data_IF_135613655667
#
_entry.id   IF_135613655667
#
_cell.length_a   1.000
_cell.length_b   1.000
_cell.length_c   1.000
_cell.angle_alpha   90.00
_cell.angle_beta   90.00
_cell.angle_gamma   90.00
#
_symmetry.space_group_name_H-M   'P 1'
#
loop_
_entity.id
_entity.type
_entity.pdbx_description
1 polymer ?
#
# COMPACT_ATOMS: atom_id res chain seq x y z
N UNK A 1 -41.58 24.80 -10.74
CA UNK A 1 -40.32 24.89 -10.53
C UNK A 1 -40.04 24.34 -8.99
N UNK A 2 -39.07 23.87 -8.31
CA UNK A 2 -39.48 23.47 -7.00
C UNK A 2 -38.91 24.89 -6.23
N UNK A 3 -39.07 24.94 -4.68
CA UNK A 3 -39.24 26.33 -3.97
C UNK A 3 -37.89 26.66 -3.71
N UNK A 4 -37.45 27.76 -4.48
CA UNK A 4 -36.16 28.05 -4.74
C UNK A 4 -35.75 28.33 -3.10
N UNK A 5 -36.54 28.79 -1.97
CA UNK A 5 -35.75 28.65 -0.80
C UNK A 5 -35.50 27.30 -0.27
N UNK A 6 -35.85 26.27 -0.45
CA UNK A 6 -35.81 24.79 -0.13
C UNK A 6 -34.25 24.60 -0.27
N UNK A 7 -34.28 24.34 -1.94
CA UNK A 7 -33.05 24.63 -2.85
C UNK A 7 -31.92 25.40 -2.24
N UNK A 8 -31.82 26.72 -1.76
CA UNK A 8 -31.05 27.16 -0.79
C UNK A 8 -30.71 26.67 0.38
N UNK A 9 -31.55 26.62 1.05
CA UNK A 9 -31.10 25.91 2.39
C UNK A 9 -30.37 24.64 3.00
N UNK A 10 -30.37 23.61 1.29
CA UNK A 10 -29.89 22.45 1.70
C UNK A 10 -28.33 22.95 0.97
N UNK A 11 -28.11 23.87 0.32
CA UNK A 11 -26.68 24.27 -0.32
C UNK A 11 -26.55 24.91 0.89
N UNK A 12 -26.80 25.77 1.55
CA UNK A 12 -26.36 26.58 2.75
C UNK A 12 -26.23 25.52 3.83
N UNK A 13 -26.64 24.41 4.19
CA UNK A 13 -26.30 23.50 5.44
C UNK A 13 -25.82 22.58 4.84
N UNK A 14 -25.50 22.32 3.75
CA UNK A 14 -24.50 21.23 3.25
C UNK A 14 -23.38 21.64 2.74
N UNK A 15 -23.12 22.87 2.55
CA UNK A 15 -22.27 23.54 1.55
C UNK A 15 -21.74 22.64 0.24
N UNK A 16 -22.67 22.36 -0.52
CA UNK A 16 -22.73 21.43 -1.57
C UNK A 16 -22.87 22.42 -3.10
N UNK A 17 -22.88 22.00 -4.31
CA UNK A 17 -23.00 22.84 -5.25
C UNK A 17 -24.86 23.10 -5.36
N UNK A 18 -25.08 23.85 -6.67
CA UNK A 18 -26.10 23.93 -6.88
C UNK A 18 -26.77 22.75 -7.66
N UNK A 19 -26.33 22.25 -8.81
CA UNK A 19 -26.40 20.86 -9.36
C UNK A 19 -27.29 19.93 -8.16
N UNK A 20 -26.24 19.53 -7.17
CA UNK A 20 -26.69 18.51 -5.63
C UNK A 20 -27.94 18.97 -5.33
N UNK A 21 -27.64 20.26 -4.67
CA UNK A 21 -28.75 21.00 -4.20
C UNK A 21 -30.37 21.24 -4.42
N UNK A 22 -30.62 20.86 -5.98
CA UNK A 22 -31.45 20.88 -6.81
C UNK A 22 -31.84 19.64 -6.96
N UNK A 23 -30.65 18.17 -7.25
CA UNK A 23 -31.06 17.30 -7.53
C UNK A 23 -31.82 16.40 -6.16
N UNK A 24 -31.19 16.72 -4.71
CA UNK A 24 -32.03 16.46 -3.71
C UNK A 24 -33.16 16.76 -3.45
N UNK A 25 -33.66 18.34 -3.76
CA UNK A 25 -34.57 18.87 -3.39
C UNK A 25 -35.81 18.08 -4.26
N UNK A 26 -35.03 17.69 -5.87
CA UNK A 26 -36.20 16.95 -6.68
C UNK A 26 -36.30 15.78 -5.88
N UNK A 27 -35.59 15.15 -5.40
CA UNK A 27 -36.00 13.68 -5.24
C UNK A 27 -36.70 13.84 -4.00
N UNK A 28 -36.54 14.61 -2.96
CA UNK A 28 -37.09 14.33 -1.52
C UNK A 28 -38.11 15.00 -1.28
N UNK A 29 -38.00 16.54 -1.91
CA UNK A 29 -39.17 17.79 -1.60
C UNK A 29 -39.58 18.35 -0.22
N UNK A 30 -38.22 17.76 0.48
CA UNK A 30 -37.91 18.10 2.13
C UNK A 30 -36.68 18.43 2.81
N UNK A 31 -36.46 19.49 3.61
CA UNK A 31 -35.17 19.83 3.48
C UNK A 31 -34.09 19.12 4.49
N UNK A 32 -35.24 18.52 5.06
CA UNK A 32 -34.55 17.40 6.39
C UNK A 32 -33.90 15.92 5.89
N UNK A 33 -34.79 15.46 5.18
CA UNK A 33 -34.81 14.19 4.66
C UNK A 33 -33.76 14.38 4.06
N UNK A 34 -33.75 15.72 3.16
CA UNK A 34 -32.87 15.58 1.81
C UNK A 34 -31.46 15.98 2.21
N UNK A 35 -31.56 16.29 3.27
CA UNK A 35 -29.86 16.43 4.65
C UNK A 35 -29.45 15.34 5.02
N UNK A 36 -30.10 14.63 5.62
CA UNK A 36 -30.18 12.98 6.32
C UNK A 36 -29.44 11.99 5.66
N UNK A 37 -30.56 12.19 4.18
CA UNK A 37 -29.74 11.25 3.14
C UNK A 37 -28.14 11.89 2.51
N UNK A 38 -28.26 12.75 2.37
CA UNK A 38 -26.79 13.09 1.81
C UNK A 38 -25.56 13.17 2.76
N UNK A 39 -25.78 13.52 4.28
CA UNK A 39 -25.18 12.86 5.53
C UNK A 39 -24.85 11.36 5.43
N UNK A 40 -25.75 10.17 5.16
CA UNK A 40 -25.75 8.96 5.20
C UNK A 40 -25.16 8.55 3.94
N UNK A 41 -25.19 9.03 3.13
CA UNK A 41 -24.52 8.98 1.47
C UNK A 41 -23.44 9.20 1.99
N UNK A 42 -22.53 10.37 2.88
CA UNK A 42 -21.03 10.66 2.54
C UNK A 42 -20.64 9.86 3.86
N UNK A 43 -20.95 9.23 4.73
CA UNK A 43 -20.70 8.40 5.56
C UNK A 43 -20.80 6.81 5.15
N UNK A 44 -21.41 6.33 4.28
CA UNK A 44 -21.29 5.07 3.57
C UNK A 44 -19.77 5.48 1.98
N UNK A 45 -20.06 6.58 1.58
CA UNK A 45 -19.07 6.56 0.81
C UNK A 45 -17.80 6.39 1.51
N UNK A 46 -17.36 7.28 2.73
CA UNK A 46 -16.13 7.43 3.63
C UNK A 46 -15.79 5.88 4.28
N UNK A 47 -17.23 5.24 4.24
CA UNK A 47 -16.51 3.65 4.73
C UNK A 47 -16.40 2.73 3.81
N UNK A 48 -16.80 3.09 2.92
CA UNK A 48 -16.33 2.27 1.01
C UNK A 48 -15.19 2.94 0.92
N UNK A 49 -14.83 3.90 1.36
CA UNK A 49 -13.34 4.75 0.43
C UNK A 49 -12.38 3.72 2.13
N UNK A 50 -12.69 3.82 3.10
CA UNK A 50 -12.06 3.04 4.31
C UNK A 50 -11.57 1.44 3.90
N UNK A 51 -13.23 1.27 3.52
CA UNK A 51 -13.01 -0.41 2.94
C UNK A 51 -12.46 -1.15 2.15
N UNK A 52 -11.48 0.62 0.76
CA UNK A 52 -11.30 0.07 0.06
C UNK A 52 -9.54 -0.19 0.08
N UNK A 53 -9.34 -1.67 -0.06
CA UNK A 53 -8.02 -2.09 0.14
C UNK A 53 -6.71 -1.64 -1.47
N UNK A 54 -6.97 -2.40 -2.11
CA UNK A 54 -6.62 -2.35 -3.70
C UNK A 54 -7.14 -0.64 -4.40
N UNK A 55 -6.20 -0.03 -5.48
CA UNK A 55 -6.63 0.84 -6.33
C UNK A 55 -5.55 0.36 -7.56
N UNK A 56 -5.48 1.59 -8.46
CA UNK A 56 -5.08 0.91 -9.83
C UNK A 56 -3.63 0.67 -9.71
N UNK A 57 -2.89 -0.28 -10.13
CA UNK A 57 -1.43 -0.30 -10.26
C UNK A 57 -0.59 0.52 -10.80
N UNK A 58 -1.37 1.37 -11.92
CA UNK A 58 -0.93 2.34 -12.94
C UNK A 58 -0.43 3.82 -11.75
N UNK A 59 -1.05 3.92 -10.74
CA UNK A 59 -0.49 4.88 -9.50
C UNK A 59 0.92 4.90 -9.93
N UNK A 60 1.84 3.78 -10.14
CA UNK A 60 3.19 3.38 -9.92
C UNK A 60 3.68 3.54 -11.64
N UNK A 61 3.69 5.17 -12.35
CA UNK A 61 3.92 5.34 -13.04
C UNK A 61 5.59 4.22 -13.53
N UNK A 62 6.29 4.29 -12.74
CA UNK A 62 7.38 3.35 -13.32
C UNK A 62 7.11 2.03 -14.04
N UNK A 63 6.21 1.57 -13.17
CA UNK A 63 5.68 0.24 -13.66
C UNK A 63 5.15 -0.11 -15.55
N UNK A 64 5.13 1.11 -16.03
CA UNK A 64 4.65 1.32 -17.27
C UNK A 64 5.46 2.52 -18.30
N UNK A 65 6.69 2.24 -17.26
CA UNK A 65 7.76 3.13 -18.23
C UNK A 65 9.38 1.77 -18.96
N UNK A 66 10.13 2.44 -19.46
CA UNK A 66 11.04 1.78 -20.29
C UNK A 66 12.03 1.86 -19.40
N UNK A 67 12.02 2.54 -18.19
CA UNK A 67 12.97 2.07 -17.33
C UNK A 67 12.74 0.93 -16.57
N UNK A 68 11.56 0.48 -16.44
CA UNK A 68 11.04 -0.36 -15.21
C UNK A 68 12.10 -2.28 -16.05
N UNK A 69 13.01 -2.28 -15.40
CA UNK A 69 13.48 -3.86 -15.80
C UNK A 69 13.75 -4.64 -14.26
N UNK A 70 13.53 -6.05 -14.70
CA UNK A 70 12.65 -6.35 -15.84
C UNK A 70 11.42 -5.73 -15.90
N UNK A 71 10.96 -6.04 -17.35
CA UNK A 71 9.35 -6.03 -17.90
C UNK A 71 8.09 -6.51 -17.25
N UNK A 72 7.72 -6.08 -17.04
CA UNK A 72 6.36 -6.53 -15.59
C UNK A 72 5.34 -7.52 -16.99
N UNK A 73 5.03 -8.57 -17.23
CA UNK A 73 4.06 -8.67 -18.27
C UNK A 73 2.36 -8.44 -17.63
N UNK A 74 1.77 -8.66 -18.66
CA UNK A 74 0.41 -8.82 -18.38
C UNK A 74 -0.51 -9.38 -17.29
N UNK A 75 0.35 -10.87 -17.12
CA UNK A 75 -0.08 -11.61 -17.07
C UNK A 75 0.39 -11.85 -15.27
N UNK A 76 1.45 -11.56 -14.73
CA UNK A 76 1.90 -11.17 -13.50
C UNK A 76 1.43 -9.38 -13.27
N UNK A 77 1.52 -8.38 -13.93
CA UNK A 77 0.57 -7.08 -13.57
C UNK A 77 -0.56 -7.30 -12.78
N UNK A 78 -1.35 -8.34 -13.28
CA UNK A 78 -2.80 -8.86 -12.72
C UNK A 78 -2.65 -9.67 -10.98
N UNK A 79 -1.42 -9.85 -10.62
CA UNK A 79 -1.08 -10.40 -9.33
C UNK A 79 -0.63 -9.73 -8.47
N UNK A 80 -0.41 -8.10 -8.93
CA UNK A 80 0.24 -7.21 -8.24
C UNK A 80 -0.73 -6.08 -8.01
N UNK A 81 -1.06 -6.00 -6.36
CA UNK A 81 -2.14 -5.22 -6.10
C UNK A 81 -1.48 -3.74 -5.18
N UNK A 82 -2.10 -2.79 -5.53
CA UNK A 82 -1.52 -1.52 -4.90
C UNK A 82 -2.41 -1.30 -3.79
N UNK A 83 -2.12 -1.00 -3.04
CA UNK A 83 -2.46 -0.67 -1.64
C UNK A 83 -2.79 0.56 -1.42
N UNK A 84 -4.32 1.00 -1.52
CA UNK A 84 -4.72 2.13 -0.89
C UNK A 84 -3.58 2.69 0.02
N UNK A 85 -3.42 4.05 0.30
CA UNK A 85 -2.85 4.84 0.88
C UNK A 85 -3.25 4.96 2.44
N UNK A 86 -4.07 5.01 2.97
CA UNK A 86 -5.17 4.51 4.13
C UNK A 86 -4.94 3.21 4.52
N UNK A 87 -5.32 1.94 3.54
CA UNK A 87 -5.31 0.80 3.85
C UNK A 87 -3.77 -0.05 3.93
N UNK A 88 -2.72 0.51 3.33
CA UNK A 88 -1.04 0.83 3.40
C UNK A 88 -0.79 1.17 5.10
N UNK A 89 -1.19 1.77 5.05
CA UNK A 89 -1.16 2.49 6.63
C UNK A 89 -1.34 1.97 7.49
N UNK A 90 -2.70 1.39 7.52
CA UNK A 90 -3.29 0.59 8.23
C UNK A 90 -2.31 -0.92 8.64
N UNK A 91 -1.66 -1.36 7.74
CA UNK A 91 -0.93 -2.57 7.57
C UNK A 91 0.35 -2.43 8.01
N UNK A 92 1.00 -0.99 7.74
CA UNK A 92 2.39 -0.58 8.21
C UNK A 92 2.18 -0.38 9.79
N UNK A 93 1.13 0.13 10.73
CA UNK A 93 1.45 0.67 11.77
C UNK A 93 1.12 -1.19 12.21
N UNK A 94 0.08 -1.84 11.69
CA UNK A 94 0.10 -3.08 12.33
C UNK A 94 1.96 -3.91 12.33
N UNK A 95 2.60 -3.60 11.91
CA UNK A 95 3.58 -4.98 11.60
C UNK A 95 4.85 -4.14 11.36
N UNK A 96 4.79 -2.88 11.64
CA UNK A 96 6.28 -2.27 11.52
C UNK A 96 6.82 -0.83 12.56
N UNK A 97 5.54 -0.47 12.13
CA UNK A 97 5.98 0.75 13.23
C UNK A 97 4.46 2.00 13.17
N UNK A 98 3.91 2.19 14.45
CA UNK A 98 2.68 3.31 14.15
C UNK A 98 3.68 5.17 14.38
N UNK A 99 4.44 4.70 14.61
CA UNK A 99 5.31 6.59 15.08
C UNK A 99 6.13 6.98 13.66
N UNK A 100 6.62 5.90 12.91
CA UNK A 100 7.58 6.31 12.16
C UNK A 100 6.79 6.09 10.26
N UNK A 101 7.21 6.86 9.31
CA UNK A 101 6.46 6.50 8.28
C UNK A 101 7.98 5.47 7.07
N UNK A 102 8.72 6.30 6.97
CA UNK A 102 10.00 5.21 6.57
C UNK A 102 10.55 4.18 7.28
N UNK A 103 11.39 3.24 6.79
CA UNK A 103 12.31 2.42 8.15
C UNK A 103 13.25 3.17 7.99
N UNK A 104 14.22 3.72 7.56
CA UNK A 104 15.25 4.61 7.99
C UNK A 104 15.26 5.62 9.14
N UNK A 105 13.79 5.98 8.95
CA UNK A 105 13.72 6.88 10.49
C UNK A 105 13.45 6.66 11.51
N UNK A 106 13.40 4.80 11.75
CA UNK A 106 13.35 4.15 12.95
C UNK A 106 14.57 4.56 13.97
N UNK A 107 14.98 4.88 15.02
CA UNK A 107 15.87 5.14 15.88
C UNK A 107 16.01 4.31 17.12
N UNK A 108 15.15 3.95 17.29
CA UNK A 108 14.89 3.45 18.96
C UNK A 108 13.67 2.40 18.89
N UNK A 109 14.01 0.97 19.74
CA UNK A 109 13.28 -0.35 19.68
C UNK A 109 11.85 -0.26 19.79
N UNK A 110 11.71 0.70 20.43
CA UNK A 110 9.93 1.32 20.80
C UNK A 110 9.05 1.21 19.79
N UNK A 111 9.68 1.92 18.52
CA UNK A 111 9.05 2.50 17.30
C UNK A 111 9.12 1.20 16.66
N UNK A 112 9.66 0.26 17.07
CA UNK A 112 9.74 -0.86 16.05
C UNK A 112 9.21 -2.10 16.38
N UNK A 113 8.12 -2.56 15.79
CA UNK A 113 7.65 -4.04 15.62
C UNK A 113 8.02 -5.52 15.08
N UNK A 114 9.60 -5.24 14.57
CA UNK A 114 10.84 -6.05 14.30
C UNK A 114 11.56 -5.94 14.78
N UNK A 115 12.69 -7.30 15.54
CA UNK A 115 13.16 -7.77 16.38
C UNK A 115 13.86 -8.55 15.86
N UNK A 116 15.25 -9.09 16.29
CA UNK A 116 16.10 -9.88 16.29
C UNK A 116 16.51 -10.23 14.73
N UNK A 117 17.08 -8.94 14.26
CA UNK A 117 17.48 -8.81 13.05
C UNK A 117 18.67 -9.71 13.05
N UNK A 118 18.87 -10.46 11.60
CA UNK A 118 20.13 -11.30 11.06
C UNK A 118 20.48 -10.83 10.14
N UNK A 119 21.47 -9.68 10.00
CA UNK A 119 22.09 -8.47 9.11
C UNK A 119 22.66 -9.46 8.18
N UNK A 120 23.26 -8.47 6.77
CA UNK A 120 24.49 -8.92 6.02
C UNK A 120 23.90 -10.44 5.29
N UNK A 121 23.02 -10.95 5.00
CA UNK A 121 22.89 -12.49 4.34
C UNK A 121 22.89 -11.97 3.12
N UNK A 122 22.54 -11.04 2.02
CA UNK A 122 22.92 -10.77 0.79
C UNK A 122 23.35 -9.57 0.70
N UNK A 123 23.82 -9.19 -0.54
CA UNK A 123 24.31 -7.94 -0.83
C UNK A 123 23.71 -7.63 -2.06
N UNK A 124 21.64 -6.55 -1.80
CA UNK A 124 20.76 -6.87 -3.18
C UNK A 124 21.45 -5.58 -4.30
N UNK A 125 22.19 -4.92 -3.72
CA UNK A 125 22.28 -3.31 -4.68
C UNK A 125 23.34 -3.77 -5.54
N UNK A 126 24.68 -4.81 -5.31
CA UNK A 126 25.29 -5.32 -6.27
C UNK A 126 24.62 -5.98 -7.24
N UNK A 127 23.58 -6.98 -7.28
CA UNK A 127 23.13 -7.71 -8.37
C UNK A 127 22.08 -6.99 -8.75
N UNK A 128 21.33 -5.97 -8.30
CA UNK A 128 20.55 -4.75 -8.73
C UNK A 128 21.24 -3.91 -10.04
N UNK A 129 22.60 -3.39 -9.70
CA UNK A 129 23.00 -2.45 -10.62
C UNK A 129 23.51 -3.76 -11.79
N UNK A 130 23.86 -4.61 -11.46
CA UNK A 130 24.57 -5.86 -12.78
C UNK A 130 23.13 -6.20 -13.54
N UNK A 131 21.61 -6.04 -13.25
CA UNK A 131 20.74 -6.59 -13.73
C UNK A 131 20.33 -7.92 -13.45
N UNK A 132 21.08 -8.78 -12.26
CA UNK A 132 20.88 -10.11 -12.06
C UNK A 132 19.57 -10.50 -11.25
N UNK A 133 18.18 -10.87 -12.04
CA UNK A 133 17.04 -11.02 -12.03
C UNK A 133 17.26 -12.32 -10.73
N UNK A 134 18.30 -13.48 -11.32
CA UNK A 134 18.20 -14.64 -10.85
C UNK A 134 18.70 -14.75 -9.36
N UNK A 135 19.59 -13.69 -8.95
CA UNK A 135 20.27 -13.13 -7.79
C UNK A 135 19.04 -13.61 -6.42
N UNK A 136 18.04 -13.15 -6.95
CA UNK A 136 17.01 -13.03 -5.43
C UNK A 136 16.45 -14.64 -5.24
N UNK A 137 15.99 -15.32 -6.22
CA UNK A 137 15.85 -16.33 -6.09
C UNK A 137 17.42 -17.60 -5.69
N UNK A 138 18.13 -17.20 -5.96
CA UNK A 138 19.64 -17.97 -5.69
C UNK A 138 19.91 -17.50 -3.75
N UNK A 139 20.03 -16.61 -3.55
CA UNK A 139 20.49 -15.39 -2.10
C UNK A 139 19.50 -15.80 -1.45
N UNK A 140 17.97 -15.48 -1.78
CA UNK A 140 16.81 -14.78 -0.50
C UNK A 140 15.74 -15.82 -0.49
N UNK A 141 15.38 -16.70 -1.28
CA UNK A 141 14.23 -17.49 -0.94
C UNK A 141 14.80 -18.85 -0.20
N UNK A 142 16.63 -19.17 0.14
CA UNK A 142 16.71 -20.23 1.12
C UNK A 142 16.48 -19.18 1.93
N UNK A 143 16.44 -18.38 2.56
CA UNK A 143 17.04 -17.89 3.82
C UNK A 143 15.32 -17.81 4.49
N UNK A 144 14.68 -18.36 3.76
CA UNK A 144 13.10 -18.08 4.63
C UNK A 144 12.46 -19.26 3.69
N UNK A 145 11.30 -19.93 4.24
CA UNK A 145 10.36 -21.13 4.19
C UNK A 145 8.81 -20.68 3.31
N UNK A 146 8.86 -19.58 2.85
CA UNK A 146 7.78 -19.24 1.92
C UNK A 146 7.68 -19.37 0.79
N UNK A 147 6.40 -20.21 0.72
CA UNK A 147 5.83 -20.62 -1.00
C UNK A 147 5.75 -19.68 -1.82
N UNK A 148 5.92 -20.33 -3.40
CA UNK A 148 5.39 -19.29 -4.50
C UNK A 148 4.34 -18.99 -4.69
N UNK A 149 3.10 -19.55 -4.13
CA UNK A 149 2.14 -18.92 -3.80
C UNK A 149 1.70 -18.17 -2.69
N UNK A 150 2.68 -18.02 -1.65
CA UNK A 150 2.62 -16.90 -0.61
C UNK A 150 1.96 -15.93 -1.02
N UNK A 151 0.65 -15.07 -0.13
CA UNK A 151 1.10 -13.86 0.05
C UNK A 151 1.66 -13.19 0.65
N UNK A 152 2.98 -11.83 0.00
CA UNK A 152 2.94 -11.31 0.57
C UNK A 152 3.14 -9.56 0.47
N UNK A 153 3.16 -8.84 1.56
CA UNK A 153 3.19 -7.46 1.39
C UNK A 153 5.08 -6.74 1.11
N UNK A 154 4.61 -6.04 0.09
CA UNK A 154 6.02 -5.14 -0.11
C UNK A 154 5.72 -3.64 0.48
N UNK A 155 6.62 -3.12 1.13
CA UNK A 155 6.38 -1.87 1.35
C UNK A 155 7.69 -1.05 1.25
N UNK A 156 7.58 0.38 0.70
CA UNK A 156 8.45 1.68 0.15
C UNK A 156 8.31 2.25 1.52
N UNK A 157 7.05 2.90 2.05
CA UNK A 157 6.51 3.26 3.38
C UNK A 157 5.75 3.01 3.83
N UNK A 158 5.13 3.64 4.84
CA UNK A 158 3.72 3.85 5.01
C UNK A 158 2.69 3.89 4.46
N UNK A 159 2.59 4.61 3.47
CA UNK A 159 1.75 5.15 2.39
C UNK A 159 1.89 4.30 1.30
N UNK A 160 2.96 3.93 0.83
CA UNK A 160 3.27 3.02 -0.29
C UNK A 160 3.47 1.84 -0.44
N UNK A 161 2.67 0.93 -0.97
CA UNK A 161 3.17 -0.21 -0.81
C UNK A 161 2.09 -2.09 -1.65
N UNK A 162 2.37 -2.39 -2.35
CA UNK A 162 1.78 -3.68 -2.65
C UNK A 162 1.80 -5.25 -2.00
N UNK A 163 0.36 -5.26 -2.57
CA UNK A 163 0.59 -7.00 -2.00
C UNK A 163 0.34 -7.61 -3.40
N UNK A 164 1.32 -8.97 -3.43
CA UNK A 164 1.66 -9.78 -4.46
C UNK A 164 1.71 -11.07 -3.88
N UNK A 165 2.09 -12.35 -4.87
CA UNK A 165 3.00 -13.39 -4.74
C UNK A 165 3.80 -13.48 -4.25
N UNK A 166 4.68 -14.39 -3.19
CA UNK A 166 5.82 -14.53 -3.22
C UNK A 166 7.11 -14.51 -4.57
N UNK A 167 6.66 -15.26 -5.76
CA UNK A 167 6.98 -15.73 -6.78
C UNK A 167 7.08 -14.53 -7.97
N UNK A 168 6.23 -13.70 -8.06
CA UNK A 168 6.22 -12.28 -8.24
C UNK A 168 7.37 -11.13 -7.96
N UNK A 169 7.63 -11.18 -6.60
CA UNK A 169 8.43 -10.38 -6.02
C UNK A 169 9.68 -10.82 -6.28
N UNK A 170 9.98 -12.27 -6.05
CA UNK A 170 11.68 -12.66 -6.60
C UNK A 170 11.23 -12.92 -8.04
N UNK A 171 11.05 -12.62 -8.88
CA UNK A 171 10.59 -12.45 -10.54
C UNK A 171 11.59 -10.92 -10.65
N UNK A 172 10.41 -9.98 -9.98
CA UNK A 172 10.77 -8.62 -10.55
C UNK A 172 11.40 -7.61 -9.28
N UNK A 173 12.19 -8.38 -8.23
CA UNK A 173 12.44 -7.78 -7.55
C UNK A 173 13.67 -6.29 -7.66
N UNK A 174 13.66 -6.42 -8.70
CA UNK A 174 14.83 -5.35 -9.13
C UNK A 174 14.38 -4.05 -9.62
N UNK A 175 12.62 -4.31 -10.30
CA UNK A 175 11.71 -3.03 -10.32
C UNK A 175 10.89 -2.65 -9.14
N UNK A 176 11.25 -3.14 -8.39
CA UNK A 176 10.31 -2.46 -6.59
C UNK A 176 11.41 -1.68 -6.07
N UNK A 177 12.68 -1.66 -6.65
CA UNK A 177 13.69 -1.02 -5.37
C UNK A 177 14.48 0.37 -6.19
N UNK A 178 14.65 0.77 -5.22
CA UNK A 178 15.00 2.18 -5.10
C UNK A 178 16.51 2.41 -4.83
N UNK A 179 16.87 2.63 -4.77
CA UNK A 179 18.68 2.99 -4.15
C UNK A 179 18.53 3.88 -2.69
N UNK A 180 17.47 4.94 -2.76
CA UNK A 180 17.25 5.52 -2.16
C UNK A 180 16.59 5.64 -0.61
N UNK A 181 15.72 4.24 -0.65
CA UNK A 181 14.65 3.94 -0.05
C UNK A 181 15.07 2.78 0.72
N UNK A 182 14.56 2.33 1.76
CA UNK A 182 14.80 0.83 2.36
C UNK A 182 13.58 0.31 2.74
N UNK A 183 12.93 -1.07 1.96
CA UNK A 183 12.00 -1.78 1.83
C UNK A 183 11.86 -2.73 2.95
N UNK A 184 10.51 -3.21 2.86
CA UNK A 184 10.46 -4.13 4.32
C UNK A 184 9.28 -5.42 3.41
N UNK A 185 9.46 -6.35 3.53
CA UNK A 185 8.62 -7.69 2.85
C UNK A 185 8.15 -8.68 3.82
N UNK A 186 6.96 -8.62 3.98
CA UNK A 186 5.79 -9.21 4.87
C UNK A 186 4.92 -10.28 4.52
N UNK A 187 5.17 -11.88 4.81
CA UNK A 187 4.30 -12.86 4.88
C UNK A 187 2.94 -12.80 5.94
N UNK A 188 1.66 -12.55 5.81
CA UNK A 188 1.20 -12.21 6.92
C UNK A 188 0.73 -13.37 7.95
N UNK A 189 1.28 -14.84 7.18
CA UNK A 189 1.44 -15.50 7.96
C UNK A 189 2.47 -16.21 8.15
N UNK A 190 3.65 -15.57 8.56
CA UNK A 190 4.86 -15.51 8.76
C UNK A 190 5.63 -14.62 10.09
N UNK A 191 6.69 -15.10 11.34
CA UNK A 191 7.47 -14.03 11.85
C UNK A 191 8.45 -14.06 11.20
N UNK A 192 8.85 -14.31 10.34
CA UNK A 192 10.00 -13.84 9.74
C UNK A 192 9.26 -12.81 8.60
N UNK A 193 10.60 -11.42 8.31
CA UNK A 193 10.27 -10.64 7.76
C UNK A 193 11.41 -10.26 6.87
N UNK A 194 11.71 -9.92 5.56
CA UNK A 194 12.98 -9.46 4.70
C UNK A 194 13.33 -7.69 4.87
N UNK A 195 14.30 -7.58 5.58
CA UNK A 195 14.49 -6.08 5.39
C UNK A 195 15.83 -6.04 3.97
N UNK A 196 15.34 -4.92 2.99
CA UNK A 196 16.38 -4.35 2.05
C UNK A 196 16.95 -2.98 2.23
N UNK A 197 17.93 -2.45 3.47
CA UNK A 197 18.72 -1.43 3.76
C UNK A 197 19.06 -0.69 2.23
N UNK A 198 19.08 1.07 2.51
CA UNK A 198 20.23 1.64 1.63
C UNK A 198 21.61 1.32 1.60
N UNK A 199 21.81 0.72 2.43
CA UNK A 199 23.61 0.14 2.56
C UNK A 199 23.55 -1.09 1.51
N UNK A 200 22.58 -1.52 0.77
CA UNK A 200 22.50 -2.73 -0.01
C UNK A 200 22.70 -4.18 0.21
N UNK A 201 22.33 -3.61 1.48
CA UNK A 201 22.06 -5.25 2.47
C UNK A 201 21.02 -5.98 2.72
N UNK A 202 20.43 -6.71 2.62
CA UNK A 202 19.56 -7.63 3.29
C UNK A 202 19.42 -8.12 4.77
N UNK A 203 18.42 -8.17 5.69
CA UNK A 203 18.51 -8.84 6.62
C UNK A 203 17.25 -9.57 7.06
N UNK A 204 17.23 -10.56 7.69
CA UNK A 204 16.55 -11.06 8.07
C UNK A 204 15.65 -11.32 9.28
N UNK A 205 14.59 -10.72 9.84
CA UNK A 205 14.49 -10.32 11.19
C UNK A 205 13.51 -11.07 11.46
N UNK A 206 12.47 -10.78 12.75
CA UNK A 206 11.51 -10.94 13.10
C UNK A 206 10.22 -10.33 13.82
N UNK A 207 8.74 -10.55 13.14
CA UNK A 207 8.15 -9.81 14.33
C UNK A 207 6.95 -10.50 15.00
N UNK A 208 6.60 -10.03 16.28
CA UNK A 208 5.73 -10.93 16.67
C UNK A 208 4.54 -11.38 15.92
N UNK A 209 4.03 -12.54 16.18
CA UNK A 209 2.96 -13.27 15.88
C UNK A 209 1.81 -12.74 16.54
N UNK A 210 1.21 -11.47 16.38
CA UNK A 210 -0.21 -11.20 16.59
C UNK A 210 -1.42 -11.48 15.60
#
# INVERSE_FOLDING_TARGET
MKDPEKINSVRTKLKVGLSTAKFLIDRFDDVDLAIEFWKKQIEEEQKNHLNQKYENLEKFYYFENEYCFPILNDSDKTEIKALTTYYCSELWNKYISESKKHLMLINYPDEWKIKNEIGNQYNWQKDWNENNIEAFNKNVKPLINWQEDDLVLFFWNKHTGIESKWSVICKYWISFLYDDESNVIINPKSTKVILLTTNGNLSIAERDKK
#
